data_IF_899807957602
#
_entry.id   IF_899807957602
#
_cell.length_a   1.000
_cell.length_b   1.000
_cell.length_c   1.000
_cell.angle_alpha   90.00
_cell.angle_beta   90.00
_cell.angle_gamma   90.00
#
_symmetry.space_group_name_H-M   'P 1'
#
loop_
_entity.id
_entity.type
_entity.pdbx_description
1 polymer ?
#
# COMPACT_ATOMS: atom_id res chain seq x y z
N UNK A 1 -19.34 9.47 -27.45
CA UNK A 1 -18.24 9.06 -27.70
C UNK A 1 -18.88 7.30 -27.24
N UNK A 2 -19.09 6.38 -27.95
CA UNK A 2 -19.30 5.51 -27.54
C UNK A 2 -18.58 3.98 -26.63
N UNK A 3 -18.22 4.15 -25.33
CA UNK A 3 -17.36 3.61 -24.62
C UNK A 3 -17.39 2.16 -25.69
N UNK A 4 -16.34 1.30 -26.34
CA UNK A 4 -16.48 0.10 -27.12
C UNK A 4 -16.15 -0.76 -25.79
N UNK A 5 -17.52 -1.55 -25.40
CA UNK A 5 -17.94 -2.66 -24.77
C UNK A 5 -16.90 -3.57 -24.88
N UNK A 6 -16.11 -3.74 -25.67
CA UNK A 6 -14.86 -5.10 -25.72
C UNK A 6 -13.79 -4.71 -25.17
N UNK A 7 -13.38 -3.40 -25.51
CA UNK A 7 -12.00 -2.70 -24.64
C UNK A 7 -11.91 -2.75 -22.74
N UNK A 8 -13.96 -2.43 -22.65
CA UNK A 8 -13.84 -2.42 -21.04
C UNK A 8 -13.65 -4.32 -20.23
N UNK A 9 -13.81 -5.12 -21.14
CA UNK A 9 -14.02 -6.80 -20.90
C UNK A 9 -12.90 -6.98 -21.26
N UNK A 10 -12.03 -6.39 -22.20
CA UNK A 10 -10.42 -6.70 -21.97
C UNK A 10 -9.50 -6.00 -21.08
N UNK A 11 -10.46 -4.82 -20.03
CA UNK A 11 -9.43 -4.49 -19.35
C UNK A 11 -9.89 -4.93 -18.00
N UNK A 12 -10.91 -5.64 -18.13
CA UNK A 12 -11.87 -6.41 -16.70
C UNK A 12 -10.81 -7.48 -17.05
N UNK A 13 -10.55 -8.66 -17.89
CA UNK A 13 -10.15 -9.77 -18.16
C UNK A 13 -8.70 -9.47 -17.41
N UNK A 14 -7.73 -8.43 -18.00
CA UNK A 14 -6.59 -8.13 -17.82
C UNK A 14 -6.14 -8.41 -16.25
N UNK A 15 -7.22 -7.49 -15.07
CA UNK A 15 -7.68 -7.21 -13.86
C UNK A 15 -7.67 -8.71 -13.31
N UNK A 16 -8.71 -9.13 -13.63
CA UNK A 16 -8.33 -10.36 -13.51
C UNK A 16 -7.94 -11.68 -13.24
N UNK A 17 -6.86 -11.59 -14.56
CA UNK A 17 -5.77 -12.43 -14.68
C UNK A 17 -4.49 -11.85 -13.75
N UNK A 18 -4.21 -10.65 -13.62
CA UNK A 18 -3.46 -9.98 -12.46
C UNK A 18 -3.78 -10.51 -10.92
N UNK A 19 -5.08 -10.29 -11.01
CA UNK A 19 -5.50 -10.94 -9.24
C UNK A 19 -4.94 -12.16 -8.99
N UNK A 20 -5.71 -13.17 -10.15
CA UNK A 20 -5.29 -14.57 -9.93
C UNK A 20 -3.56 -15.01 -9.74
N UNK A 21 -3.14 -14.02 -10.85
CA UNK A 21 -1.31 -14.62 -11.01
C UNK A 21 -0.97 -14.10 -9.48
N UNK A 22 -1.45 -13.17 -9.04
CA UNK A 22 -0.98 -12.63 -7.99
C UNK A 22 -0.88 -13.81 -6.70
N UNK A 23 -2.32 -13.90 -6.29
CA UNK A 23 -2.21 -14.90 -5.94
C UNK A 23 -1.95 -16.76 -5.90
N UNK A 24 -1.98 -16.73 -6.98
CA UNK A 24 -0.65 -17.76 -7.10
C UNK A 24 1.00 -18.13 -7.39
N UNK A 25 1.59 -16.48 -6.84
CA UNK A 25 2.80 -16.12 -6.47
C UNK A 25 3.61 -17.04 -8.07
N UNK A 26 3.38 -17.45 -9.31
CA UNK A 26 3.95 -17.28 -10.01
C UNK A 26 5.01 -16.74 -10.76
N UNK A 27 4.71 -15.16 -10.33
CA UNK A 27 6.12 -14.74 -11.04
C UNK A 27 6.65 -13.37 -10.01
N UNK A 28 7.81 -12.59 -10.04
CA UNK A 28 7.71 -11.38 -8.97
C UNK A 28 6.54 -10.67 -9.34
N UNK A 29 6.21 -9.81 -7.91
CA UNK A 29 4.50 -9.01 -8.00
C UNK A 29 4.83 -8.27 -8.77
N UNK A 30 6.42 -7.04 -8.54
CA UNK A 30 6.45 -6.27 -9.35
C UNK A 30 6.44 -6.02 -10.86
N UNK A 31 6.96 -7.42 -11.51
CA UNK A 31 7.46 -7.69 -13.27
C UNK A 31 6.22 -7.73 -13.37
N UNK A 32 5.13 -8.76 -12.78
CA UNK A 32 3.53 -9.25 -13.20
C UNK A 32 2.60 -7.61 -13.26
N UNK A 33 2.79 -6.84 -12.13
CA UNK A 33 2.28 -5.58 -12.10
C UNK A 33 2.71 -4.64 -13.29
N UNK A 34 3.80 -4.64 -13.73
CA UNK A 34 4.61 -3.67 -14.42
C UNK A 34 4.12 -4.66 -16.09
N UNK A 35 3.96 -5.83 -16.14
CA UNK A 35 3.30 -6.03 -17.69
C UNK A 35 2.23 -5.89 -17.60
N UNK A 36 0.83 -6.08 -16.37
CA UNK A 36 -0.26 -5.66 -16.77
C UNK A 36 -1.26 -4.41 -17.17
N UNK A 37 0.29 -3.55 -16.52
CA UNK A 37 0.21 -2.11 -16.62
C UNK A 37 0.25 -1.16 -18.13
N UNK A 38 1.34 -2.38 -18.80
CA UNK A 38 1.75 -1.92 -20.08
C UNK A 38 0.59 -2.60 -21.45
N UNK A 39 0.14 -3.95 -20.86
CA UNK A 39 -0.89 -4.36 -21.44
C UNK A 39 -2.25 -3.03 -21.40
N UNK A 40 -2.72 -2.95 -20.08
CA UNK A 40 -3.99 -2.17 -19.83
C UNK A 40 -3.26 -1.22 -20.79
N UNK A 41 -2.69 0.04 -20.48
CA UNK A 41 -2.02 0.76 -21.71
C UNK A 41 -2.46 0.70 -23.12
N UNK A 42 -1.84 -0.63 -23.38
CA UNK A 42 -1.76 -1.19 -24.88
C UNK A 42 -3.97 -1.11 -25.37
N UNK A 43 -4.48 -1.79 -24.77
CA UNK A 43 -5.84 -1.77 -24.57
C UNK A 43 -6.63 -0.43 -24.51
N UNK A 44 -6.36 0.56 -23.60
CA UNK A 44 -6.76 1.66 -23.54
C UNK A 44 -6.43 2.67 -24.94
N UNK A 45 -5.40 2.89 -25.05
CA UNK A 45 -4.88 3.15 -26.48
C UNK A 45 -5.47 2.85 -27.70
N UNK A 46 -4.88 1.66 -28.13
CA UNK A 46 -5.98 1.00 -29.31
C UNK A 46 -7.25 0.54 -29.42
N UNK A 47 -7.72 -0.12 -28.26
CA UNK A 47 -9.05 -0.90 -28.17
C UNK A 47 -9.87 0.22 -28.45
N UNK A 48 -10.10 0.99 -27.04
CA UNK A 48 -10.62 2.58 -26.62
C UNK A 48 -10.52 3.31 -27.05
N UNK A 49 -9.65 3.57 -28.51
CA UNK A 49 -9.04 4.78 -29.01
C UNK A 49 -8.90 6.07 -28.71
N UNK A 50 -8.41 6.18 -27.77
CA UNK A 50 -8.03 7.20 -26.72
C UNK A 50 -6.68 7.75 -26.56
N UNK A 51 -6.77 8.82 -27.05
CA UNK A 51 -5.16 9.88 -27.65
C UNK A 51 -4.57 9.29 -26.69
N UNK A 52 -3.19 8.82 -27.06
CA UNK A 52 -1.94 8.87 -25.26
C UNK A 52 -1.86 10.00 -24.81
N UNK A 53 -2.12 11.26 -25.29
CA UNK A 53 -1.69 12.02 -24.22
C UNK A 53 -3.23 12.24 -23.72
N UNK A 54 -4.19 12.50 -24.01
CA UNK A 54 -5.38 12.03 -22.65
C UNK A 54 -5.17 10.86 -21.51
N UNK A 55 -4.47 9.67 -21.80
CA UNK A 55 -4.33 8.50 -20.79
C UNK A 55 -2.98 9.20 -19.70
N UNK A 56 -2.23 9.65 -20.67
CA UNK A 56 -0.91 10.21 -19.77
C UNK A 56 -1.20 11.36 -18.78
N UNK A 57 -2.42 12.37 -19.47
CA UNK A 57 -2.81 13.27 -18.59
C UNK A 57 -3.64 12.30 -17.55
N UNK A 58 -4.21 11.71 -17.57
CA UNK A 58 -5.07 11.31 -16.38
C UNK A 58 -4.24 10.37 -15.77
N UNK A 59 -3.10 10.10 -15.78
CA UNK A 59 -1.94 9.15 -15.04
C UNK A 59 -1.07 10.81 -14.38
N UNK A 60 -0.57 11.28 -15.13
CA UNK A 60 0.52 12.27 -14.54
C UNK A 60 -0.15 13.40 -14.10
N UNK A 61 -1.22 14.38 -14.48
CA UNK A 61 -1.91 15.28 -14.46
C UNK A 61 -2.08 15.85 -15.62
N UNK A 62 -2.70 16.82 -15.74
CA UNK A 62 -2.61 18.33 -16.60
C UNK A 62 -1.91 19.59 -15.71
N UNK A 63 -1.50 20.34 -17.33
CA UNK A 63 -0.83 21.35 -16.43
C UNK A 63 -1.50 22.37 -15.80
N UNK A 64 -2.63 22.17 -16.33
CA UNK A 64 -3.80 23.48 -15.31
C UNK A 64 -4.05 22.51 -13.67
N UNK A 65 -3.57 20.84 -13.68
CA UNK A 65 -3.85 20.93 -12.39
C UNK A 65 -2.49 20.65 -11.59
N UNK A 66 -1.40 21.01 -12.14
CA UNK A 66 -0.34 21.06 -11.75
C UNK A 66 0.37 19.84 -11.17
N UNK A 67 0.39 18.64 -12.50
CA UNK A 67 0.45 17.56 -12.39
C UNK A 67 0.26 16.84 -10.44
N UNK A 68 -0.77 16.88 -9.91
CA UNK A 68 -1.02 16.49 -8.74
C UNK A 68 -0.82 15.22 -8.77
N UNK A 69 -1.17 14.48 -9.70
CA UNK A 69 -1.10 12.61 -9.38
C UNK A 69 0.19 11.94 -9.57
N UNK A 70 1.32 13.11 -10.39
CA UNK A 70 2.69 12.67 -10.67
C UNK A 70 3.11 12.75 -9.06
N UNK A 71 2.44 14.02 -8.76
CA UNK A 71 3.29 14.32 -7.25
C UNK A 71 2.65 12.69 -6.20
N UNK A 72 1.81 12.83 -6.07
CA UNK A 72 1.44 11.38 -5.62
C UNK A 72 1.90 10.34 -5.61
N UNK A 73 2.65 10.09 -6.76
CA UNK A 73 3.21 8.87 -7.27
C UNK A 73 4.56 8.82 -6.61
N UNK A 74 5.32 10.11 -6.98
CA UNK A 74 6.20 10.28 -6.73
C UNK A 74 6.29 10.14 -5.02
N UNK A 75 5.66 10.82 -4.11
CA UNK A 75 5.32 10.81 -2.96
C UNK A 75 5.38 9.40 -2.38
N UNK A 76 4.36 8.46 -2.69
CA UNK A 76 4.45 7.12 -2.35
C UNK A 76 6.11 6.32 -2.92
N UNK A 77 6.40 6.44 -3.59
CA UNK A 77 7.45 5.96 -4.18
C UNK A 77 8.50 6.27 -3.06
N UNK A 78 8.48 7.86 -2.63
CA UNK A 78 9.94 8.44 -1.84
C UNK A 78 9.40 7.34 -0.71
N UNK A 79 8.33 7.70 0.46
CA UNK A 79 7.56 6.97 1.06
C UNK A 79 7.90 5.07 1.42
N UNK A 80 8.01 4.47 0.17
CA UNK A 80 8.66 3.14 0.41
C UNK A 80 9.59 2.86 0.38
N UNK A 81 10.82 3.38 -0.39
CA UNK A 81 12.35 3.75 -0.12
C UNK A 81 12.23 4.31 1.38
N UNK A 82 12.27 4.97 1.97
CA UNK A 82 12.73 5.48 2.98
C UNK A 82 12.23 4.09 4.21
N UNK A 83 11.01 3.52 4.14
CA UNK A 83 10.06 2.90 4.61
C UNK A 83 10.76 1.77 4.75
N UNK A 84 11.91 1.15 3.60
CA UNK A 84 12.67 -0.15 3.18
C UNK A 84 14.16 0.28 3.95
N UNK A 85 14.50 1.49 3.76
CA UNK A 85 15.65 1.66 4.72
C UNK A 85 15.17 1.79 5.95
N UNK A 86 14.19 2.18 6.66
CA UNK A 86 14.12 1.98 7.93
C UNK A 86 13.98 0.41 8.54
N UNK A 87 13.45 -0.20 7.73
CA UNK A 87 13.27 -1.43 8.22
C UNK A 87 14.56 -2.23 8.02
N UNK A 88 15.67 -2.34 6.92
CA UNK A 88 16.76 -3.03 7.23
C UNK A 88 17.66 -2.16 7.88
N UNK A 89 17.99 -1.33 8.53
CA UNK A 89 19.00 -0.37 9.89
C UNK A 89 18.09 -0.96 11.05
N UNK A 90 16.92 -1.60 11.24
CA UNK A 90 16.82 -2.25 12.48
C UNK A 90 15.77 -0.77 13.79
N UNK A 91 15.25 -0.11 12.69
CA UNK A 91 14.78 1.09 13.94
C UNK A 91 13.74 0.35 14.08
N UNK A 92 12.58 -0.62 13.49
CA UNK A 92 11.71 -1.14 13.90
C UNK A 92 11.69 -2.10 15.02
N UNK A 93 13.02 -2.52 15.21
CA UNK A 93 13.04 -3.01 16.51
C UNK A 93 13.39 -2.48 17.48
N UNK A 94 14.27 -1.38 17.35
CA UNK A 94 14.33 -0.04 18.54
C UNK A 94 12.67 0.28 18.91
N UNK A 95 12.10 0.55 18.61
CA UNK A 95 10.77 1.29 18.41
C UNK A 95 10.10 0.01 19.31
N UNK A 96 10.06 -0.95 18.63
CA UNK A 96 9.40 -2.08 19.35
C UNK A 96 9.94 -2.76 20.45
N UNK A 97 11.23 -2.71 20.85
CA UNK A 97 11.83 -2.27 22.46
C UNK A 97 11.18 -1.43 23.49
N UNK A 98 10.91 -0.29 23.08
CA UNK A 98 10.50 0.63 23.53
C UNK A 98 8.97 0.58 23.73
N UNK A 99 8.26 0.09 23.20
CA UNK A 99 7.11 -0.47 23.25
C UNK A 99 6.30 -1.68 24.07
N UNK A 100 7.26 -2.89 23.85
CA UNK A 100 7.65 -3.72 25.43
C UNK A 100 7.94 -3.10 26.31
N UNK A 101 9.18 -2.15 26.58
CA UNK A 101 8.78 -1.93 28.14
C UNK A 101 7.93 -1.04 28.74
N UNK A 102 7.25 -0.01 27.79
CA UNK A 102 6.41 0.68 28.42
C UNK A 102 4.91 -0.10 28.31
N UNK A 103 4.91 -1.56 27.74
CA UNK A 103 3.66 -2.64 28.17
C UNK A 103 4.06 -3.46 29.14
N UNK A 104 5.14 -3.29 29.60
CA UNK A 104 5.74 -4.46 30.42
C UNK A 104 5.58 -6.11 29.87
N UNK A 105 5.74 -5.90 28.39
CA UNK A 105 5.21 -7.37 28.06
C UNK A 105 4.36 -7.77 27.57
N UNK A 106 3.07 -7.55 29.17
CA UNK A 106 1.78 -7.79 28.55
C UNK A 106 1.01 -7.65 27.54
N UNK A 107 0.63 -8.82 26.77
CA UNK A 107 0.39 -8.62 25.29
C UNK A 107 -1.38 -7.65 25.12
N UNK A 108 -1.90 -7.90 25.77
CA UNK A 108 -3.29 -6.59 25.75
C UNK A 108 -2.79 -5.36 25.81
N UNK A 109 -1.95 -5.34 26.85
CA UNK A 109 -1.41 -3.70 27.01
C UNK A 109 -0.73 -3.05 25.48
N UNK A 110 0.28 -3.96 25.15
CA UNK A 110 1.14 -4.16 23.38
C UNK A 110 -0.09 -3.90 22.72
N UNK A 111 -1.26 -4.65 22.52
CA UNK A 111 -2.11 -4.38 21.48
C UNK A 111 -2.87 -3.39 21.65
N UNK A 112 -3.14 -2.56 22.52
CA UNK A 112 -4.02 -1.57 22.91
C UNK A 112 -3.10 -0.05 22.38
N UNK A 113 -2.17 -0.05 23.10
CA UNK A 113 -0.74 0.87 22.69
C UNK A 113 -0.38 1.15 21.28
N UNK A 114 -0.08 -0.23 20.58
CA UNK A 114 0.31 -0.54 19.44
C UNK A 114 -0.76 0.44 18.05
N UNK A 115 -2.16 -0.03 18.52
CA UNK A 115 -2.87 0.14 17.94
C UNK A 115 -3.72 1.75 18.16
N UNK A 116 -3.59 2.14 19.34
CA UNK A 116 -3.49 3.90 19.48
C UNK A 116 -2.71 4.50 18.85
N UNK A 117 -1.26 3.90 18.87
CA UNK A 117 -0.04 4.62 18.00
C UNK A 117 -0.40 4.66 17.02
N UNK A 118 -0.94 3.72 16.32
CA UNK A 118 -1.05 3.30 14.93
C UNK A 118 -2.11 3.91 14.32
N UNK A 119 -3.40 4.48 15.51
CA UNK A 119 -4.65 5.51 15.17
C UNK A 119 -3.61 7.32 15.14
N UNK A 120 -3.12 7.31 15.94
CA UNK A 120 -1.94 8.47 16.10
C UNK A 120 -1.49 8.69 14.38
N UNK A 121 -0.92 7.65 14.09
CA UNK A 121 0.21 7.99 12.94
C UNK A 121 -0.32 7.98 11.95
N UNK A 122 -1.89 6.99 11.87
CA UNK A 122 -2.81 7.52 10.54
C UNK A 122 -3.72 8.50 10.27
N UNK A 123 -3.49 9.61 11.22
CA UNK A 123 -4.46 10.31 11.45
C UNK A 123 -3.57 11.48 10.46
N UNK A 124 -1.84 11.22 10.92
CA UNK A 124 -1.46 12.07 9.92
C UNK A 124 -0.80 11.61 8.42
N UNK A 125 -0.31 10.45 8.45
CA UNK A 125 -0.12 9.99 7.42
C UNK A 125 -1.26 8.87 6.65
N UNK A 126 -1.48 9.10 5.42
CA UNK A 126 -2.13 7.97 5.04
C UNK A 126 -2.32 6.49 4.89
N UNK A 127 -3.34 5.68 5.17
CA UNK A 127 -3.32 4.31 4.57
C UNK A 127 -2.21 3.52 4.40
N UNK A 128 -2.00 3.34 3.32
CA UNK A 128 -1.02 2.83 2.46
C UNK A 128 0.52 3.32 3.06
N UNK A 129 0.56 4.39 3.39
CA UNK A 129 1.88 4.68 4.06
C UNK A 129 1.71 3.83 5.63
N UNK A 130 0.92 4.27 6.38
CA UNK A 130 0.52 3.91 8.07
C UNK A 130 0.90 2.18 7.84
N UNK A 131 0.53 1.59 6.90
CA UNK A 131 0.35 -0.01 6.90
C UNK A 131 1.86 -0.03 6.59
N UNK A 132 2.41 0.38 6.03
CA UNK A 132 3.79 -0.32 5.02
C UNK A 132 4.93 -0.07 6.47
N UNK A 133 4.73 1.13 7.71
CA UNK A 133 5.46 1.21 8.69
C UNK A 133 4.93 0.54 9.65
N UNK A 134 3.49 0.35 10.23
CA UNK A 134 3.10 0.00 11.30
C UNK A 134 3.01 -1.84 11.32
N UNK A 135 2.74 -2.19 10.06
CA UNK A 135 2.84 -3.97 9.93
C UNK A 135 3.62 -4.52 10.34
N UNK A 136 5.35 -4.41 9.68
CA UNK A 136 6.72 -4.34 10.19
C UNK A 136 7.02 -4.87 11.84
N UNK A 137 6.94 -3.78 12.18
CA UNK A 137 6.91 -3.14 13.63
C UNK A 137 5.76 -4.07 14.34
N UNK A 138 4.63 -4.67 14.20
CA UNK A 138 4.06 -5.28 15.13
C UNK A 138 4.40 -6.30 14.88
N UNK A 139 4.65 -7.14 13.07
CA UNK A 139 4.99 -8.71 13.87
C UNK A 139 6.48 -8.55 14.47
N UNK A 140 7.36 -7.53 14.51
CA UNK A 140 8.49 -7.48 14.91
C UNK A 140 8.62 -7.58 16.80
N UNK A 141 7.33 -6.69 17.30
CA UNK A 141 7.32 -6.71 18.22
C UNK A 141 6.30 -8.46 18.88
N UNK A 142 5.60 -9.09 18.00
CA UNK A 142 4.79 -10.31 18.33
C UNK A 142 5.83 -11.06 18.48
N UNK A 143 6.68 -11.07 17.66
CA UNK A 143 7.72 -12.57 17.71
C UNK A 143 8.78 -11.88 18.99
N UNK A 144 9.29 -11.04 19.00
CA UNK A 144 9.79 -10.59 20.34
C UNK A 144 9.28 -10.99 21.53
N UNK A 145 7.99 -10.89 21.72
CA UNK A 145 7.22 -11.40 22.74
C UNK A 145 6.40 -12.97 22.47
N UNK A 146 7.04 -13.59 21.14
CA UNK A 146 6.17 -15.14 21.43
C UNK A 146 4.76 -15.25 20.89
N UNK A 147 3.92 -14.03 20.43
CA UNK A 147 2.76 -13.93 20.46
C UNK A 147 2.34 -14.40 18.90
N UNK A 148 1.13 -14.33 18.53
CA UNK A 148 0.41 -14.78 17.89
C UNK A 148 -0.16 -13.43 16.74
N UNK A 149 1.00 -12.87 15.70
CA UNK A 149 0.82 -11.38 15.17
C UNK A 149 -0.84 -11.12 14.51
N UNK A 150 -1.31 -12.20 13.85
CA UNK A 150 -2.69 -11.89 13.47
C UNK A 150 -3.78 -11.12 13.74
N UNK A 151 -4.35 -11.60 15.10
CA UNK A 151 -5.16 -10.45 15.63
C UNK A 151 -4.35 -9.34 15.95
N UNK A 152 -3.37 -8.96 16.63
CA UNK A 152 -2.71 -7.54 15.97
C UNK A 152 -3.10 -7.07 15.32
N UNK A 153 -2.40 -7.56 13.89
CA UNK A 153 -2.49 -7.06 12.27
C UNK A 153 -4.02 -6.57 12.08
N UNK A 154 -5.27 -7.43 12.28
CA UNK A 154 -6.41 -7.26 12.09
C UNK A 154 -6.67 -5.71 12.67
N UNK A 155 -6.83 -6.04 13.89
CA UNK A 155 -6.86 -4.54 14.45
C UNK A 155 -6.65 -3.34 13.90
N UNK A 156 -5.16 -3.67 14.36
CA UNK A 156 -4.46 -2.19 13.42
C UNK A 156 -4.70 -2.27 12.37
N UNK A 157 -5.28 -2.92 11.21
CA UNK A 157 -5.99 -2.62 9.83
C UNK A 157 -7.29 -1.79 9.87
N UNK A 158 -7.95 -2.09 11.04
CA UNK A 158 -8.59 -1.20 11.49
C UNK A 158 -9.03 0.08 11.84
N UNK A 159 -7.50 -0.03 12.64
CA UNK A 159 -7.75 1.61 13.43
C UNK A 159 -6.60 2.66 12.37
N UNK A 160 -5.44 1.37 11.53
CA UNK A 160 -4.92 2.29 9.94
C UNK A 160 -6.35 3.18 9.46
N UNK A 161 -7.16 2.17 9.23
CA UNK A 161 -8.31 3.20 8.04
C UNK A 161 -9.28 4.10 9.09
N UNK A 162 -9.40 3.94 10.39
CA UNK A 162 -10.45 4.79 11.14
C UNK A 162 -9.82 6.11 11.31
N UNK A 163 -8.28 5.90 11.37
CA UNK A 163 -7.05 6.89 11.82
C UNK A 163 -7.00 7.89 10.45
N UNK A 164 -6.87 6.94 9.36
CA UNK A 164 -6.91 8.37 7.79
C UNK A 164 -7.72 8.63 7.45
N UNK A 165 -8.97 8.40 8.15
CA UNK A 165 -10.54 9.24 7.93
C UNK A 165 -10.61 10.22 8.79
N UNK A 166 -9.61 10.64 9.89
CA UNK A 166 -9.78 11.55 10.90
C UNK A 166 -8.71 12.83 10.27
#
# INVERSE_FOLDING_TARGET
MAVNFVGVIALLVIFVIMLYAIAKDVMERAALVLVCAVAAYFVVVWILGLEPGVVVGYLMGTDADGYTNFHAIVLIFGIMVISTVCYRTGFFQFIAFQLIKLTKGKAVKVLWINSLLTFMVSSVLADSITAIIMIPLTVTVCKTLRLNALPFIILQSFCIKLGATV
#
